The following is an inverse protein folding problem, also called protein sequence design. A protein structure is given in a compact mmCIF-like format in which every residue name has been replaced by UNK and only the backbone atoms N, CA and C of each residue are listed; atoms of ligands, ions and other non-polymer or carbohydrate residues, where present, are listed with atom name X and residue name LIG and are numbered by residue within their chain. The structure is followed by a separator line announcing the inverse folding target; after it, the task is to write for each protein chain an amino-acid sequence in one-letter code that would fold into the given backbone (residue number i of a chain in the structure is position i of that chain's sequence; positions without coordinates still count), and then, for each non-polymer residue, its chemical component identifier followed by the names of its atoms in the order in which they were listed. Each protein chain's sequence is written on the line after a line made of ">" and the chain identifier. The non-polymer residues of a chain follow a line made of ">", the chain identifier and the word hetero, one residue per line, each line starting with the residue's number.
data_IF_539336509464
#
_entry.id   IF_539336509464
#
_cell.length_a   1.000
_cell.length_b   1.000
_cell.length_c   1.000
_cell.angle_alpha   90.00
_cell.angle_beta   90.00
_cell.angle_gamma   90.00
#
_symmetry.space_group_name_H-M   'P 1'
#
loop_
_entity.id
_entity.type
_entity.pdbx_description
1 polymer ?
#
# COMPACT_ATOMS: atom_id res chain seq x y z
N UNK A 1 40.48 13.75 -12.32
CA UNK A 1 39.20 14.22 -12.67
C UNK A 1 38.44 12.99 -11.94
N UNK A 2 37.78 13.12 -10.81
CA UNK A 2 36.69 12.06 -10.05
C UNK A 2 35.46 12.71 -10.84
N UNK A 3 35.23 11.70 -11.65
CA UNK A 3 33.59 11.78 -11.84
C UNK A 3 32.65 11.08 -11.21
N UNK A 4 31.75 12.56 -10.33
CA UNK A 4 31.35 11.88 -9.47
C UNK A 4 29.48 11.45 -10.44
N UNK A 5 29.46 10.35 -9.56
CA UNK A 5 28.39 9.27 -10.33
C UNK A 5 27.22 10.29 -9.44
N UNK A 6 26.32 11.22 -10.28
CA UNK A 6 25.07 11.41 -10.32
C UNK A 6 23.98 10.40 -9.33
N UNK A 7 23.70 10.38 -8.17
CA UNK A 7 22.54 9.29 -8.08
C UNK A 7 21.19 9.89 -8.64
N UNK A 8 20.94 9.18 -10.01
CA UNK A 8 19.44 9.41 -10.87
C UNK A 8 18.57 8.63 -9.81
N UNK A 9 17.96 9.57 -9.72
CA UNK A 9 16.59 9.30 -8.78
C UNK A 9 15.44 8.64 -9.62
N UNK A 10 15.17 7.25 -8.87
CA UNK A 10 14.65 6.03 -9.58
C UNK A 10 12.85 6.23 -9.60
N UNK A 11 12.33 6.28 -10.62
CA UNK A 11 11.05 7.30 -10.75
C UNK A 11 10.02 5.78 -10.74
N UNK A 12 10.43 4.46 -10.47
CA UNK A 12 9.94 3.41 -9.78
C UNK A 12 9.98 3.52 -8.38
N UNK A 13 10.77 4.43 -7.70
CA UNK A 13 10.72 4.42 -6.12
C UNK A 13 9.96 5.35 -5.91
N UNK A 14 10.15 6.43 -6.61
CA UNK A 14 8.75 7.47 -6.00
C UNK A 14 7.82 7.13 -6.43
N UNK A 15 7.02 6.27 -7.32
CA UNK A 15 6.10 5.20 -7.67
C UNK A 15 5.54 4.74 -6.76
N UNK A 16 6.37 3.22 -6.21
CA UNK A 16 6.45 3.02 -5.02
C UNK A 16 5.81 3.43 -4.07
N UNK A 17 6.46 4.36 -3.40
CA UNK A 17 6.54 5.72 -2.03
C UNK A 17 5.24 5.61 -2.58
N UNK A 18 4.33 6.69 -3.44
CA UNK A 18 3.45 7.20 -3.88
C UNK A 18 2.48 6.16 -3.76
N UNK A 19 2.39 5.52 -3.91
CA UNK A 19 1.34 3.88 -3.55
C UNK A 19 1.43 3.71 -2.25
N UNK A 20 2.74 3.60 -1.71
CA UNK A 20 2.43 2.78 -0.13
C UNK A 20 1.37 4.20 0.58
N UNK A 21 2.06 5.32 0.57
CA UNK A 21 1.43 6.25 1.11
C UNK A 21 -0.25 6.41 0.81
N UNK A 22 -0.85 6.59 -0.44
CA UNK A 22 -2.11 5.69 -0.65
C UNK A 22 -3.07 5.16 0.44
N UNK A 23 -2.42 4.16 0.24
CA UNK A 23 -2.62 2.53 0.82
C UNK A 23 -3.34 3.24 2.54
N UNK A 24 -1.78 3.91 3.16
CA UNK A 24 -1.97 4.35 4.94
C UNK A 24 -2.96 5.42 4.94
N UNK A 25 -2.83 6.54 3.63
CA UNK A 25 -4.00 7.46 4.15
C UNK A 25 -5.65 7.11 4.17
N UNK A 26 -5.80 5.83 3.74
CA UNK A 26 -7.36 5.20 3.57
C UNK A 26 -7.97 4.72 1.97
N UNK A 27 -6.67 4.00 1.52
CA UNK A 27 -6.96 2.90 0.18
C UNK A 27 -8.28 2.16 1.09
N UNK A 28 -8.27 1.45 2.21
CA UNK A 28 -9.45 0.67 2.64
C UNK A 28 -11.12 1.49 2.18
N UNK A 29 -11.07 2.50 2.49
CA UNK A 29 -12.54 3.49 2.44
C UNK A 29 -13.28 2.80 0.70
N UNK A 30 -12.27 2.67 -0.03
CA UNK A 30 -12.44 2.72 -1.64
C UNK A 30 -13.31 0.92 -1.87
N UNK A 31 -12.63 -0.26 -0.98
CA UNK A 31 -13.45 -1.15 -0.86
C UNK A 31 -14.76 -1.36 0.23
N UNK A 32 -14.84 -0.27 0.88
CA UNK A 32 -16.36 -0.40 1.71
C UNK A 32 -16.79 0.43 1.11
N UNK A 33 -16.82 1.66 0.15
CA UNK A 33 -17.72 2.24 -0.73
C UNK A 33 -17.93 1.44 -2.14
N UNK A 34 -17.49 0.41 -2.84
CA UNK A 34 -17.33 -0.40 -3.25
C UNK A 34 -18.10 -1.58 -3.07
N UNK A 35 -18.20 -2.15 -1.67
CA UNK A 35 -18.88 -2.52 -1.17
C UNK A 35 -20.54 -2.39 -1.10
N UNK A 36 -20.71 -0.82 -0.85
CA UNK A 36 -22.43 -0.52 -0.23
C UNK A 36 -22.58 -0.31 -2.67
N UNK A 37 -21.78 -0.62 -3.05
CA UNK A 37 -21.93 -0.07 -4.20
C UNK A 37 -22.76 -1.24 -5.08
N UNK A 38 -21.96 -2.46 -4.89
CA UNK A 38 -22.38 -3.63 -5.52
C UNK A 38 -22.77 -4.90 -4.74
N UNK A 39 -22.63 -4.34 -3.73
CA UNK A 39 -23.30 -5.99 -2.36
C UNK A 39 -22.58 -7.07 -2.75
N UNK A 40 -21.26 -7.00 -3.29
CA UNK A 40 -20.54 -7.96 -3.78
C UNK A 40 -19.68 -8.46 -2.57
N UNK A 41 -19.63 -9.61 -1.59
CA UNK A 41 -19.52 -10.15 -0.16
C UNK A 41 -17.66 -10.20 -0.51
N UNK A 42 -16.84 -10.31 -1.66
CA UNK A 42 -16.01 -10.57 -2.62
C UNK A 42 -15.31 -9.02 -1.35
N UNK A 43 -15.22 -7.86 -1.61
CA UNK A 43 -15.32 -7.06 -1.23
C UNK A 43 -14.47 -6.85 0.51
N UNK A 44 -15.29 -7.66 1.43
CA UNK A 44 -15.27 -7.72 2.44
C UNK A 44 -14.04 -8.25 2.24
N UNK A 45 -13.34 -9.06 1.79
CA UNK A 45 -12.48 -9.83 1.92
C UNK A 45 -11.17 -8.56 1.74
N UNK A 46 -11.32 -8.08 0.60
CA UNK A 46 -10.24 -7.04 -0.09
C UNK A 46 -10.33 -6.38 1.02
N UNK A 47 -11.24 -5.77 1.77
CA UNK A 47 -11.05 -4.65 2.89
C UNK A 47 -10.34 -5.14 4.64
N UNK A 48 -10.12 -6.55 4.45
CA UNK A 48 -10.33 -7.16 5.67
C UNK A 48 -7.96 -7.32 5.13
N UNK A 49 -7.86 -7.46 4.20
CA UNK A 49 -6.46 -7.27 3.72
C UNK A 49 -5.46 -6.16 3.19
N UNK A 50 -6.49 -4.55 3.75
CA UNK A 50 -6.21 -3.23 3.87
C UNK A 50 -5.84 -3.12 5.51
N UNK A 51 -6.36 -4.01 6.59
CA UNK A 51 -5.81 -3.48 7.98
C UNK A 51 -4.72 -4.65 8.64
N UNK A 52 -3.94 -3.78 8.95
CA UNK A 52 -2.99 -4.62 9.47
C UNK A 52 -3.32 -5.58 10.57
N UNK A 53 -2.86 -7.07 10.94
CA UNK A 53 -2.86 -7.54 11.43
C UNK A 53 -2.19 -7.60 12.65
N UNK A 54 -2.96 -7.56 13.99
CA UNK A 54 -2.89 -6.82 15.39
C UNK A 54 -1.64 -7.79 15.89
N UNK A 55 -1.61 -8.98 15.62
CA UNK A 55 0.11 -9.75 16.48
C UNK A 55 0.36 -10.67 15.40
N UNK A 56 -0.67 -12.32 14.88
CA UNK A 56 0.05 -13.19 14.30
C UNK A 56 -0.69 -13.02 13.04
N UNK A 57 -0.17 -12.89 12.06
CA UNK A 57 -1.40 -12.76 10.73
C UNK A 57 -0.27 -11.99 9.67
N UNK A 58 -0.59 -11.97 7.96
CA UNK A 58 0.18 -11.68 6.95
C UNK A 58 -1.23 -11.07 6.10
N UNK A 59 -1.23 -9.78 5.90
CA UNK A 59 -2.07 -9.17 5.33
C UNK A 59 -1.29 -8.03 4.43
N UNK A 60 -1.60 -7.67 3.12
CA UNK A 60 -0.96 -6.66 1.95
C UNK A 60 -0.29 -5.32 2.75
N UNK A 61 -1.03 -5.16 4.08
CA UNK A 61 -0.68 -3.77 4.86
C UNK A 61 0.49 -4.10 5.37
N UNK A 62 0.92 -5.27 5.45
CA UNK A 62 2.01 -5.36 6.13
C UNK A 62 3.36 -5.38 5.51
N UNK A 63 3.71 -5.34 4.26
CA UNK A 63 4.02 -4.98 2.78
C UNK A 63 4.70 -3.93 3.33
N UNK A 64 3.88 -3.11 3.47
CA UNK A 64 3.70 -1.65 3.04
C UNK A 64 4.80 -0.98 3.77
N UNK A 65 5.47 -0.91 5.69
CA UNK A 65 5.68 -0.84 6.65
C UNK A 65 7.80 -1.35 6.42
N UNK A 66 7.85 -2.10 6.09
CA UNK A 66 9.41 -2.81 5.95
C UNK A 66 10.08 -1.90 4.62
N UNK A 67 9.14 -1.20 4.01
CA UNK A 67 9.92 -0.52 2.63
C UNK A 67 10.09 1.08 3.31
N UNK A 68 9.68 1.53 4.38
CA UNK A 68 9.94 2.84 5.09
C UNK A 68 11.00 2.68 5.55
N UNK A 69 11.86 1.44 5.62
CA UNK A 69 13.27 1.20 6.85
C UNK A 69 14.43 1.71 5.62
#
# INVERSE_FOLDING_TARGET
>A
MTTKTEKKRLASLDALRGMDMFWILGGQSIFAALFVLTGWQGWKVFEAHTVHSAWHGFTFYDLIFPLFI
#
